data_IF_175430644680
#
_entry.id   IF_175430644680
#
_cell.length_a   1.000
_cell.length_b   1.000
_cell.length_c   1.000
_cell.angle_alpha   90.00
_cell.angle_beta   90.00
_cell.angle_gamma   90.00
#
_symmetry.space_group_name_H-M   'P 1'
#
loop_
_entity.id
_entity.type
_entity.pdbx_description
1 polymer ?
#
# COMPACT_ATOMS: atom_id res chain seq x y z
N UNK A 1 4.31 3.74 29.70
CA UNK A 1 3.14 4.16 28.64
C UNK A 1 3.96 3.46 27.23
N UNK A 2 3.84 2.42 26.49
CA UNK A 2 4.06 2.30 25.61
C UNK A 2 3.35 3.07 24.31
N UNK A 3 4.28 4.42 24.51
CA UNK A 3 4.11 5.58 23.21
C UNK A 3 4.42 5.12 22.07
N UNK A 4 3.04 4.86 21.72
CA UNK A 4 3.24 4.80 19.67
C UNK A 4 2.62 5.85 18.74
N UNK A 5 2.91 5.91 17.80
CA UNK A 5 1.70 7.00 16.87
C UNK A 5 1.32 6.30 16.43
N UNK A 6 0.06 6.78 15.82
CA UNK A 6 -0.61 6.42 14.43
C UNK A 6 -0.23 7.58 13.35
N UNK A 7 0.10 6.96 12.34
CA UNK A 7 0.74 8.27 11.23
C UNK A 7 -0.46 7.84 9.52
N UNK A 8 -0.86 8.76 9.28
CA UNK A 8 -1.20 8.62 7.80
C UNK A 8 -0.31 9.27 7.25
N UNK A 9 0.10 8.43 6.14
CA UNK A 9 0.59 8.86 4.50
C UNK A 9 -0.01 8.69 3.71
N UNK A 10 -0.57 9.68 2.38
CA UNK A 10 -0.90 9.58 1.42
C UNK A 10 -0.09 9.97 0.24
N UNK A 11 0.71 8.60 -0.66
CA UNK A 11 1.54 8.47 -1.31
C UNK A 11 1.27 7.82 -2.86
N UNK A 12 1.92 8.17 -3.56
CA UNK A 12 1.92 7.35 -4.96
C UNK A 12 1.58 5.90 -4.99
N UNK A 13 1.11 4.89 -6.08
CA UNK A 13 1.17 3.21 -6.13
C UNK A 13 2.92 3.10 -6.26
N UNK A 14 3.87 3.48 -6.51
CA UNK A 14 5.23 2.80 -6.68
C UNK A 14 5.86 3.04 -5.51
N UNK A 15 5.26 4.42 -4.71
CA UNK A 15 5.72 4.51 -2.89
C UNK A 15 5.40 3.31 -2.21
N UNK A 16 3.85 3.36 -2.52
CA UNK A 16 3.30 2.37 -1.56
C UNK A 16 3.75 1.19 -1.70
N UNK A 17 4.03 0.56 -3.15
CA UNK A 17 4.78 -0.82 -3.76
C UNK A 17 6.29 -1.08 -2.94
N UNK A 18 6.93 0.28 -2.96
CA UNK A 18 8.54 -0.29 -2.26
C UNK A 18 8.11 -0.19 -0.76
N UNK A 19 7.47 0.48 0.45
CA UNK A 19 7.63 0.40 1.34
C UNK A 19 6.63 -0.77 1.60
N UNK A 20 5.91 -1.90 0.55
CA UNK A 20 5.58 -2.91 0.82
C UNK A 20 6.08 -4.25 0.54
N UNK A 21 7.38 -3.87 -0.21
CA UNK A 21 8.37 -4.71 -0.60
C UNK A 21 9.33 -4.56 0.14
N UNK A 22 9.80 -3.71 0.97
CA UNK A 22 10.68 -3.24 2.04
C UNK A 22 10.11 -3.66 2.83
N UNK A 23 8.43 -4.04 3.88
CA UNK A 23 8.44 -4.64 5.01
C UNK A 23 7.78 -6.21 5.02
N UNK A 24 7.62 -6.82 3.69
CA UNK A 24 7.58 -8.03 3.14
C UNK A 24 7.66 -8.39 2.04
N UNK A 25 9.35 -8.85 1.46
CA UNK A 25 9.59 -8.99 -0.15
C UNK A 25 8.76 -9.74 -0.88
N UNK A 26 7.72 -10.61 -0.19
CA UNK A 26 6.90 -11.75 -0.69
C UNK A 26 5.75 -10.77 -1.58
N UNK A 27 5.59 -9.49 -0.70
CA UNK A 27 4.21 -9.39 -1.28
C UNK A 27 3.78 -9.34 -1.92
N UNK A 28 2.38 -9.61 -2.51
CA UNK A 28 1.84 -10.03 -3.27
C UNK A 28 1.15 -8.52 -4.45
N UNK A 29 1.66 -7.82 -3.57
CA UNK A 29 1.09 -6.00 -3.95
C UNK A 29 1.56 -5.35 -5.46
N UNK A 30 2.73 -6.14 -6.00
CA UNK A 30 3.12 -6.14 -7.24
C UNK A 30 2.36 -5.56 -8.30
N UNK A 31 2.62 -4.19 -8.70
CA UNK A 31 1.90 -3.83 -9.75
C UNK A 31 0.15 -3.80 -10.01
N UNK A 32 -0.14 -4.28 -8.72
CA UNK A 32 -1.98 -4.11 -8.40
C UNK A 32 -2.20 -3.37 -7.32
N UNK A 33 -2.07 -2.19 -7.04
CA UNK A 33 -2.27 -1.40 -5.72
C UNK A 33 -3.34 -0.09 -6.50
N UNK A 34 -4.56 -0.60 -6.55
CA UNK A 34 -5.83 0.81 -6.49
C UNK A 34 -5.64 1.85 -5.86
N UNK A 35 -6.39 2.26 -6.85
CA UNK A 35 -6.42 3.91 -5.97
C UNK A 35 -7.32 4.23 -4.98
N UNK A 36 -6.95 4.58 -3.89
CA UNK A 36 -7.45 4.67 -2.72
C UNK A 36 -7.28 3.61 -1.81
N UNK A 37 -6.56 2.36 -1.73
CA UNK A 37 -6.30 1.03 -1.19
C UNK A 37 -5.36 1.91 -0.17
N UNK A 38 -5.58 0.80 1.01
CA UNK A 38 -5.14 0.67 2.15
C UNK A 38 -3.98 -0.15 2.80
N UNK A 39 -2.60 0.42 3.00
CA UNK A 39 -1.46 -0.26 3.47
C UNK A 39 -1.41 -0.28 4.91
N UNK A 40 -1.62 -0.91 6.00
CA UNK A 40 -1.27 -1.16 7.22
C UNK A 40 -0.16 -1.08 7.60
N UNK A 41 0.96 -0.36 8.61
CA UNK A 41 2.22 -0.96 8.62
C UNK A 41 2.30 -1.15 10.16
N UNK A 42 2.97 -2.06 10.66
CA UNK A 42 3.32 -1.97 12.15
C UNK A 42 4.79 -1.83 12.23
N UNK A 43 5.45 -0.57 12.56
CA UNK A 43 6.65 -0.25 12.85
C UNK A 43 7.26 -0.68 14.13
N UNK A 44 8.72 -0.69 14.74
CA UNK A 44 8.91 -1.29 15.74
C UNK A 44 10.10 -1.98 15.97
N UNK A 45 10.80 -1.37 17.01
CA UNK A 45 12.05 -2.75 17.57
C UNK A 45 12.81 -2.43 16.00
N UNK A 46 13.30 -1.53 14.47
CA UNK A 46 13.41 -1.98 14.00
C UNK A 46 13.09 -3.01 12.54
N UNK A 47 12.00 -3.59 12.98
CA UNK A 47 11.09 -3.99 11.63
C UNK A 47 9.86 -3.53 11.68
N UNK A 48 9.28 -3.45 10.04
CA UNK A 48 8.60 -3.61 9.54
C UNK A 48 7.42 -4.68 9.89
N UNK A 49 6.04 -4.66 9.77
CA UNK A 49 5.12 -5.78 9.72
C UNK A 49 4.09 -5.27 8.52
N UNK A 50 3.67 -5.47 7.47
CA UNK A 50 2.82 -5.40 6.47
C UNK A 50 1.42 -6.32 7.27
N UNK A 51 0.66 -5.66 7.85
CA UNK A 51 -0.41 -6.03 8.48
C UNK A 51 -1.97 -6.36 7.45
N UNK A 52 -2.14 -5.40 6.80
CA UNK A 52 -2.83 -5.37 5.11
C UNK A 52 -2.11 -4.52 4.14
N UNK A 53 -2.28 -5.33 3.22
CA UNK A 53 -1.69 -4.78 1.55
C UNK A 53 -3.00 -4.25 0.63
N UNK A 54 -2.49 -3.04 0.20
CA UNK A 54 -4.09 -2.71 -0.80
C UNK A 54 -5.66 -3.15 -0.53
N UNK A 55 -5.78 -2.76 0.62
CA UNK A 55 -6.92 -3.05 1.29
C UNK A 55 -8.11 -1.60 0.93
N UNK A 56 -9.13 -2.56 0.06
CA UNK A 56 -10.27 -1.64 -0.61
C UNK A 56 -11.46 -1.85 -0.09
N UNK A 57 -11.51 -3.14 1.19
CA UNK A 57 -12.86 -3.40 1.53
C UNK A 57 -13.52 -1.84 2.11
N UNK A 58 -12.84 -1.12 2.19
CA UNK A 58 -13.56 0.48 2.51
C UNK A 58 -14.66 0.61 1.25
N UNK A 59 -14.38 0.42 0.31
CA UNK A 59 -14.69 1.05 -1.16
C UNK A 59 -16.00 0.59 -1.46
N UNK A 60 -17.08 1.33 -2.00
CA UNK A 60 -18.13 0.54 -2.61
C UNK A 60 -17.64 -0.03 -4.29
N UNK A 61 -18.56 -0.62 -4.61
CA UNK A 61 -18.49 -1.52 -5.83
C UNK A 61 -18.25 -0.91 -6.73
N UNK A 62 -16.82 -0.01 -7.89
CA UNK A 62 -17.18 0.85 -8.98
C UNK A 62 -16.20 2.09 -8.50
N UNK A 63 -15.69 2.15 -6.96
CA UNK A 63 -15.43 3.60 -6.39
C UNK A 63 -13.89 3.36 -6.44
N UNK A 64 -13.49 2.36 -7.18
CA UNK A 64 -12.22 2.35 -7.65
C UNK A 64 -11.57 2.40 -9.03
N UNK A 65 -10.67 2.68 -9.81
CA UNK A 65 -10.59 2.51 -11.04
C UNK A 65 -9.92 0.87 -10.95
N UNK A 66 -10.39 0.15 -11.99
CA UNK A 66 -9.65 -0.93 -12.23
C UNK A 66 -8.12 -1.10 -12.66
N UNK A 67 -7.93 0.28 -13.63
CA UNK A 67 -6.62 0.25 -13.21
C UNK A 67 -5.81 0.92 -12.30
N UNK A 68 -5.33 -0.53 -11.84
CA UNK A 68 -4.76 -0.09 -10.48
C UNK A 68 -2.83 0.93 -11.53
N UNK A 69 -2.08 0.85 -10.21
CA UNK A 69 -1.03 2.01 -10.66
C UNK A 69 -0.32 0.61 -11.87
N UNK A 70 0.16 1.26 -13.28
CA UNK A 70 0.15 0.55 -14.54
C UNK A 70 1.26 1.60 -15.23
N UNK A 71 2.28 1.71 -14.62
CA UNK A 71 3.47 2.24 -15.36
C UNK A 71 3.55 1.47 -16.75
N UNK A 72 3.10 0.51 -17.17
CA UNK A 72 3.19 -0.19 -18.43
C UNK A 72 2.71 0.71 -19.32
N UNK A 73 1.88 1.31 -18.82
CA UNK A 73 1.54 2.78 -20.64
C UNK A 73 2.92 3.39 -21.12
N UNK A 74 3.46 3.13 -22.11
CA UNK A 74 3.97 4.04 -22.77
C UNK A 74 3.27 5.31 -22.63
N UNK A 75 4.59 6.39 -21.67
CA UNK A 75 4.48 7.29 -21.76
C UNK A 75 4.17 7.94 -23.33
N UNK A 76 3.45 9.14 -23.49
CA UNK A 76 3.12 9.63 -25.16
C UNK A 76 3.93 10.23 -25.19
#
# INVERSE_FOLDING_TARGET
ALTGERVIVVTHGASTEELCIHADPTSPVRGKLYNTSICVFRIGGGEWILEKAGDVGHLDQGEFLEDAFGGDGVSA
#
